data_IF_459690283434
#
_entry.id   IF_459690283434
#
_cell.length_a   1.000
_cell.length_b   1.000
_cell.length_c   1.000
_cell.angle_alpha   90.00
_cell.angle_beta   90.00
_cell.angle_gamma   90.00
#
_symmetry.space_group_name_H-M   'P 1'
#
loop_
_entity.id
_entity.type
_entity.pdbx_description
1 polymer ?
#
# COMPACT_ATOMS: atom_id res chain seq x y z
N UNK A 1 11.84 -8.55 -9.16
CA UNK A 1 12.23 -8.59 -8.20
C UNK A 1 12.71 -9.91 -7.27
N UNK A 2 13.68 -9.50 -7.23
CA UNK A 2 14.71 -10.66 -6.99
C UNK A 2 14.83 -11.38 -5.18
N UNK A 3 13.70 -11.42 -4.54
CA UNK A 3 12.99 -11.75 -3.29
C UNK A 3 12.94 -13.23 -3.03
N UNK A 4 12.84 -14.09 -4.13
CA UNK A 4 12.60 -15.41 -4.38
C UNK A 4 13.25 -16.24 -5.27
N UNK A 5 14.01 -17.07 -4.94
CA UNK A 5 15.01 -18.08 -6.35
C UNK A 5 13.95 -18.24 -7.15
N UNK A 6 14.60 -18.34 -8.38
CA UNK A 6 13.93 -19.03 -9.55
C UNK A 6 13.66 -20.81 -9.45
N UNK A 7 13.90 -21.13 -8.76
CA UNK A 7 13.33 -22.67 -8.60
C UNK A 7 12.20 -23.15 -7.44
N UNK A 8 12.36 -22.02 -6.76
CA UNK A 8 10.94 -21.94 -5.26
C UNK A 8 10.08 -21.26 -6.05
N UNK A 9 10.38 -20.41 -7.03
CA UNK A 9 9.17 -19.71 -8.18
C UNK A 9 8.35 -20.53 -8.93
N UNK A 10 9.48 -21.49 -9.71
CA UNK A 10 8.61 -22.27 -10.44
C UNK A 10 7.85 -23.41 -10.34
N UNK A 11 8.66 -24.11 -8.90
CA UNK A 11 7.83 -24.94 -8.34
C UNK A 11 6.67 -24.47 -7.35
N UNK A 12 6.88 -23.37 -7.23
CA UNK A 12 4.83 -23.04 -6.53
C UNK A 12 4.04 -22.79 -7.67
N UNK A 13 4.66 -22.23 -9.02
CA UNK A 13 3.54 -22.01 -10.21
C UNK A 13 3.13 -23.14 -10.38
N UNK A 14 3.85 -24.46 -10.45
CA UNK A 14 3.56 -25.60 -10.95
C UNK A 14 2.67 -26.22 -10.27
N UNK A 15 3.08 -26.10 -8.74
CA UNK A 15 1.84 -27.05 -8.13
C UNK A 15 1.01 -26.05 -7.48
N UNK A 16 0.76 -25.03 -7.72
CA UNK A 16 -0.07 -23.98 -6.98
C UNK A 16 -1.43 -23.49 -8.19
N UNK A 17 -0.80 -23.32 -9.27
CA UNK A 17 -1.72 -22.98 -10.21
C UNK A 17 -2.29 -21.31 -10.22
N UNK A 18 -1.48 -21.06 -9.93
CA UNK A 18 -2.46 -19.55 -10.06
C UNK A 18 -3.29 -19.91 -8.17
N UNK A 19 -3.33 -20.54 -7.61
CA UNK A 19 -4.49 -20.98 -6.51
C UNK A 19 -3.47 -20.43 -4.97
N UNK A 20 -3.12 -19.67 -4.53
CA UNK A 20 -1.69 -19.34 -3.72
C UNK A 20 -2.82 -18.83 -2.17
N UNK A 21 -4.12 -18.63 -2.52
CA UNK A 21 -4.63 -18.49 -1.14
C UNK A 21 -5.62 -19.48 -0.66
N UNK A 22 -6.01 -20.99 -1.13
CA UNK A 22 -6.33 -22.01 -0.69
C UNK A 22 -5.22 -23.28 -1.54
N UNK A 23 -4.40 -23.37 -0.77
CA UNK A 23 -3.68 -23.99 -1.43
C UNK A 23 -4.50 -25.55 -1.79
N UNK A 24 -3.80 -25.95 -3.42
CA UNK A 24 -4.47 -26.68 -3.91
C UNK A 24 -3.86 -28.61 -3.37
N UNK A 25 -2.94 -28.55 -2.91
CA UNK A 25 -2.36 -29.50 -2.43
C UNK A 25 -1.14 -29.50 -1.58
N UNK A 26 -0.42 -30.75 -1.07
CA UNK A 26 0.99 -30.03 -0.20
C UNK A 26 1.91 -29.51 -0.21
N UNK A 27 2.47 -29.51 -1.53
CA UNK A 27 3.55 -29.27 -2.37
C UNK A 27 3.18 -27.39 -2.76
N UNK A 28 1.89 -27.25 -3.04
CA UNK A 28 2.04 -25.82 -2.70
C UNK A 28 2.03 -25.22 -1.56
N UNK A 29 1.26 -25.98 -0.74
CA UNK A 29 1.16 -25.36 1.09
C UNK A 29 2.89 -25.32 1.49
N UNK A 30 3.65 -25.93 1.22
CA UNK A 30 4.93 -26.11 1.27
C UNK A 30 5.47 -25.05 1.04
N UNK A 31 5.08 -24.51 -0.60
CA UNK A 31 5.64 -23.98 -1.18
C UNK A 31 5.50 -22.24 -0.62
N UNK A 32 4.28 -22.26 -0.44
CA UNK A 32 3.61 -21.13 0.10
C UNK A 32 4.24 -20.78 1.77
N UNK A 33 4.76 -21.28 2.38
CA UNK A 33 5.01 -21.59 3.32
C UNK A 33 6.39 -20.87 3.37
N UNK A 34 7.71 -21.72 2.22
CA UNK A 34 8.60 -20.97 1.98
C UNK A 34 8.79 -19.82 1.49
N UNK A 35 8.01 -19.55 1.06
CA UNK A 35 7.89 -17.77 0.24
C UNK A 35 7.37 -17.05 1.65
N UNK A 36 6.25 -17.38 2.46
CA UNK A 36 6.19 -16.82 4.32
C UNK A 36 7.32 -16.71 3.94
N UNK A 37 8.12 -17.24 4.66
CA UNK A 37 9.25 -17.29 5.41
C UNK A 37 10.14 -16.60 4.67
N UNK A 38 10.59 -16.52 2.91
CA UNK A 38 11.62 -16.14 2.41
C UNK A 38 10.77 -14.35 2.91
N UNK A 39 9.71 -13.84 2.67
CA UNK A 39 9.57 -12.85 2.77
C UNK A 39 8.40 -11.73 4.24
N UNK A 40 8.77 -12.83 4.83
CA UNK A 40 8.59 -12.06 6.97
C UNK A 40 9.23 -11.35 6.93
N UNK A 41 10.23 -10.87 7.05
CA UNK A 41 10.84 -9.24 7.12
C UNK A 41 10.57 -8.11 6.55
N UNK A 42 9.88 -8.91 4.85
CA UNK A 42 9.69 -7.45 3.72
C UNK A 42 8.73 -6.87 4.12
N UNK A 43 9.18 -5.16 4.06
CA UNK A 43 7.67 -3.96 4.35
C UNK A 43 7.22 -4.79 2.59
N UNK A 44 5.84 -5.39 3.42
CA UNK A 44 5.07 -5.58 1.76
C UNK A 44 4.63 -4.13 1.11
N UNK A 45 4.30 -2.90 2.04
CA UNK A 45 4.11 -1.82 1.27
C UNK A 45 5.46 -1.20 0.22
N UNK A 46 6.01 -1.28 0.62
CA UNK A 46 7.56 -0.59 -0.03
C UNK A 46 8.81 -1.34 0.14
N UNK A 47 9.12 -2.76 -0.71
CA UNK A 47 9.84 -3.77 -0.25
C UNK A 47 11.54 -3.06 0.24
N UNK A 48 11.69 -1.81 -0.58
CA UNK A 48 12.91 -0.84 0.40
C UNK A 48 13.00 -0.79 1.44
N UNK A 49 11.79 -0.55 1.91
CA UNK A 49 11.96 -0.16 3.51
C UNK A 49 12.12 -0.89 4.44
N UNK A 50 12.33 -0.61 5.65
CA UNK A 50 12.40 -1.56 6.85
C UNK A 50 11.10 -2.06 7.01
N UNK A 51 11.17 -3.59 7.26
CA UNK A 51 9.67 -3.69 8.52
C UNK A 51 9.23 -2.97 9.48
N UNK A 52 8.38 -2.40 9.84
CA UNK A 52 7.89 -1.30 10.88
C UNK A 52 6.66 -1.54 11.24
N UNK A 53 6.45 -1.46 12.43
CA UNK A 53 4.71 -2.05 13.04
C UNK A 53 3.96 -1.43 12.46
N UNK A 54 3.16 -1.95 12.02
CA UNK A 54 2.05 -0.85 11.10
C UNK A 54 1.33 -0.28 11.86
N UNK A 55 0.54 0.87 11.15
CA UNK A 55 -0.04 2.08 11.52
C UNK A 55 -1.22 1.96 12.56
N UNK A 56 -1.85 1.08 12.67
CA UNK A 56 -2.88 0.34 13.72
C UNK A 56 -2.53 -0.40 14.22
N UNK A 57 -1.48 -0.72 14.75
CA UNK A 57 -0.51 -1.16 16.03
C UNK A 57 -1.00 -0.02 17.60
N UNK A 58 -1.77 -0.78 18.65
CA UNK A 58 -2.24 0.02 19.77
C UNK A 58 -1.10 0.43 20.55
N UNK A 59 -0.21 0.28 20.12
CA UNK A 59 0.99 1.60 20.41
C UNK A 59 1.55 2.13 19.71
N UNK A 60 1.19 2.50 18.53
CA UNK A 60 1.02 3.90 17.63
C UNK A 60 0.20 4.42 17.59
N UNK A 61 -1.10 3.87 18.18
CA UNK A 61 -2.37 4.66 18.43
C UNK A 61 -2.13 5.25 19.84
N UNK A 62 -1.98 4.97 20.69
CA UNK A 62 -1.97 4.51 22.08
C UNK A 62 -0.57 6.11 22.54
N UNK A 63 0.54 5.75 21.24
CA UNK A 63 1.96 6.92 21.65
C UNK A 63 0.99 8.44 21.07
N UNK A 64 0.29 8.55 20.01
CA UNK A 64 -0.63 9.18 19.87
C UNK A 64 -1.30 10.33 20.91
N UNK A 65 -2.02 9.39 21.64
CA UNK A 65 -2.91 9.93 22.71
C UNK A 65 -2.57 10.30 23.98
N UNK A 66 -1.18 10.19 23.89
CA UNK A 66 -0.41 10.32 25.60
C UNK A 66 0.48 11.46 25.28
N UNK A 67 0.93 11.86 24.12
CA UNK A 67 2.18 12.90 23.40
C UNK A 67 1.49 14.30 23.34
N UNK A 68 0.36 14.46 24.10
CA UNK A 68 -0.72 15.38 23.68
C UNK A 68 -0.30 17.37 24.33
N UNK A 69 1.10 17.00 24.48
CA UNK A 69 1.79 18.49 24.82
C UNK A 69 3.31 18.86 24.58
N UNK A 70 3.48 17.35 24.08
CA UNK A 70 5.20 17.64 23.25
C UNK A 70 4.67 18.00 21.85
N UNK A 71 4.13 18.96 21.30
CA UNK A 71 4.63 19.67 19.92
C UNK A 71 6.05 18.81 19.18
N UNK A 72 5.80 18.13 18.68
CA UNK A 72 6.85 17.55 17.99
C UNK A 72 7.84 18.45 17.43
N UNK A 73 8.62 19.07 17.62
CA UNK A 73 9.21 20.18 16.41
C UNK A 73 10.10 19.35 15.50
N UNK A 74 9.51 19.05 14.58
CA UNK A 74 10.27 18.58 13.21
C UNK A 74 11.42 19.81 13.10
N UNK A 75 12.75 19.54 13.69
CA UNK A 75 13.40 20.63 13.67
C UNK A 75 14.23 20.25 12.15
N UNK A 76 13.88 21.11 11.10
CA UNK A 76 14.21 20.55 9.67
C UNK A 76 15.21 21.67 9.81
N UNK A 77 16.86 20.88 9.82
CA UNK A 77 17.88 20.99 9.02
C UNK A 77 17.95 20.96 8.25
N UNK A 78 17.74 22.50 7.39
CA UNK A 78 18.28 22.17 6.20
C UNK A 78 19.54 22.69 5.74
N UNK A 79 19.75 21.21 5.45
CA UNK A 79 21.13 20.79 4.72
C UNK A 79 21.61 19.48 5.55
N UNK A 80 21.39 18.79 4.76
CA UNK A 80 21.03 16.82 4.05
C UNK A 80 19.75 16.18 4.03
N UNK A 81 20.16 15.52 3.23
CA UNK A 81 18.99 14.49 2.00
C UNK A 81 17.66 14.38 3.00
N UNK A 82 16.87 14.48 2.16
CA UNK A 82 15.33 13.75 2.57
C UNK A 82 15.33 13.23 3.83
N UNK A 83 15.64 12.76 4.59
CA UNK A 83 15.71 12.23 5.72
C UNK A 83 14.89 12.41 6.70
N UNK A 84 13.57 12.27 6.35
CA UNK A 84 12.07 12.24 7.72
C UNK A 84 12.69 11.21 8.94
N UNK A 85 12.41 12.19 9.94
CA UNK A 85 13.51 11.76 11.12
C UNK A 85 12.89 10.60 11.89
N UNK A 86 12.33 9.98 10.76
CA UNK A 86 11.67 8.66 11.07
C UNK A 86 12.04 7.47 10.21
N UNK A 87 13.25 6.69 11.17
CA UNK A 87 13.41 5.38 10.78
C UNK A 87 12.42 4.63 9.77
N UNK A 88 11.03 4.61 10.11
CA UNK A 88 9.19 4.06 9.78
C UNK A 88 8.55 5.18 8.97
N UNK A 89 8.38 5.13 8.23
CA UNK A 89 6.79 5.68 7.89
C UNK A 89 6.10 5.76 8.30
N UNK A 90 5.90 4.69 9.19
CA UNK A 90 4.65 4.41 9.98
C UNK A 90 4.63 5.82 11.30
N UNK A 91 5.76 6.29 11.29
CA UNK A 91 6.13 6.86 12.66
C UNK A 91 5.60 8.50 12.38
N UNK A 92 5.95 8.90 11.11
CA UNK A 92 5.39 10.01 10.76
C UNK A 92 3.21 10.13 10.44
N UNK A 93 3.33 9.21 10.62
CA UNK A 93 1.89 9.02 10.44
C UNK A 93 0.79 9.29 12.00
N UNK A 94 1.62 9.08 13.00
CA UNK A 94 1.47 10.03 14.03
C UNK A 94 1.05 11.19 14.20
N UNK A 95 1.63 11.46 13.32
CA UNK A 95 1.46 13.33 13.26
C UNK A 95 0.03 14.04 12.78
N UNK A 96 -0.46 12.98 11.76
CA UNK A 96 -1.80 12.60 11.20
C UNK A 96 -3.23 12.47 12.58
N UNK A 97 -2.64 11.46 13.57
CA UNK A 97 -3.56 11.30 14.35
C UNK A 97 -3.52 12.72 15.59
N UNK A 98 -2.34 13.47 15.72
CA UNK A 98 -2.21 14.20 16.50
C UNK A 98 -2.87 15.76 15.81
N UNK A 99 -2.43 16.04 14.46
CA UNK A 99 -3.46 17.09 13.69
C UNK A 99 -4.78 16.95 13.67
N UNK A 100 -5.44 15.29 13.53
CA UNK A 100 -6.60 15.75 12.98
C UNK A 100 -7.50 15.06 14.32
N UNK A 101 -6.89 15.21 15.49
CA UNK A 101 -7.59 15.56 16.70
C UNK A 101 -7.32 16.12 17.92
N UNK A 102 -6.52 17.30 17.15
CA UNK A 102 -6.30 18.55 17.83
C UNK A 102 -7.83 19.33 17.43
N UNK A 103 -8.48 20.11 18.50
CA UNK A 103 -9.53 20.84 19.09
C UNK A 103 -9.83 21.82 17.76
N UNK A 104 -8.91 22.07 17.85
CA UNK A 104 -8.71 23.53 16.84
C UNK A 104 -8.61 23.12 15.52
N UNK A 105 -8.11 22.39 14.99
CA UNK A 105 -8.28 21.81 13.59
C UNK A 105 -9.84 21.11 13.92
N UNK A 106 -10.00 20.25 14.72
CA UNK A 106 -11.68 19.65 13.98
C UNK A 106 -12.70 20.71 13.92
N UNK A 107 -11.97 22.02 15.00
CA UNK A 107 -13.55 23.34 14.54
C UNK A 107 -12.91 24.05 13.48
N UNK A 108 -11.86 24.17 13.03
CA UNK A 108 -11.81 24.81 11.68
C UNK A 108 -12.38 23.88 10.62
N UNK A 109 -12.78 22.58 10.76
CA UNK A 109 -12.85 21.81 9.82
C UNK A 109 -14.31 22.04 9.72
N UNK A 110 -14.90 22.07 10.42
CA UNK A 110 -16.19 22.52 11.16
C UNK A 110 -16.66 21.09 11.68
N UNK A 111 -16.04 20.11 11.89
CA UNK A 111 -16.26 18.71 13.03
C UNK A 111 -17.13 19.49 14.12
N UNK A 112 -18.83 18.91 13.88
CA UNK A 112 -19.71 19.22 15.45
C UNK A 112 -19.36 18.47 16.24
N UNK A 113 -18.97 19.37 17.86
CA UNK A 113 -18.45 18.68 18.96
C UNK A 113 -19.79 17.86 19.42
N UNK A 114 -19.18 16.72 20.05
CA UNK A 114 -19.90 15.57 20.28
C UNK A 114 -20.52 14.45 19.12
N UNK A 115 -20.65 14.70 17.89
CA UNK A 115 -20.62 13.66 16.73
C UNK A 115 -19.71 12.56 16.39
N UNK A 116 -18.94 12.71 16.60
CA UNK A 116 -17.83 12.17 16.27
C UNK A 116 -17.03 11.35 17.60
N UNK A 117 -16.02 10.65 17.72
CA UNK A 117 -15.10 10.72 18.72
C UNK A 117 -13.70 10.57 18.17
N UNK A 118 -12.90 9.74 18.73
CA UNK A 118 -11.10 10.19 18.28
C UNK A 118 -11.47 9.80 16.97
N UNK A 119 -11.11 10.34 15.82
CA UNK A 119 -10.52 10.17 14.42
C UNK A 119 -9.42 8.95 14.29
N UNK A 120 -9.52 7.86 13.24
CA UNK A 120 -8.60 6.78 13.01
C UNK A 120 -8.54 6.65 11.37
N UNK A 121 -7.63 6.74 11.25
CA UNK A 121 -7.02 6.76 9.55
C UNK A 121 -7.75 5.75 9.10
N UNK A 122 -7.91 4.38 9.47
CA UNK A 122 -8.43 3.31 9.63
C UNK A 122 -9.28 2.60 10.07
N UNK A 123 -10.69 2.73 10.37
CA UNK A 123 -11.86 1.89 11.06
C UNK A 123 -11.97 0.48 10.07
N UNK A 124 -11.20 -0.39 11.13
CA UNK A 124 -11.53 -1.97 11.15
C UNK A 124 -12.75 -2.36 11.85
N UNK A 125 -13.93 -1.94 12.16
CA UNK A 125 -14.78 -2.40 12.77
C UNK A 125 -15.81 -1.74 12.06
N UNK A 126 -15.78 -1.64 10.87
CA UNK A 126 -16.98 -0.80 9.57
C UNK A 126 -17.27 -2.93 9.18
N UNK A 127 -18.55 -2.81 8.87
CA UNK A 127 -19.38 -3.89 8.48
C UNK A 127 -18.74 -3.48 6.90
N UNK A 128 -18.28 -4.82 6.45
CA UNK A 128 -18.07 -4.70 4.64
C UNK A 128 -18.08 -5.90 4.22
N UNK A 129 -18.69 -6.02 3.14
CA UNK A 129 -18.89 -7.03 2.36
C UNK A 129 -17.50 -7.45 1.00
N UNK A 130 -17.02 -8.21 0.21
CA UNK A 130 -16.26 -7.88 -0.52
C UNK A 130 -16.69 -8.87 -1.53
N UNK A 131 -18.25 -7.80 -2.31
CA UNK A 131 -18.81 -8.86 -3.62
C UNK A 131 -18.53 -8.74 -4.67
N UNK A 132 -17.32 -7.43 -4.91
CA UNK A 132 -17.08 -7.27 -6.07
C UNK A 132 -15.20 -8.22 -6.70
N UNK A 133 -15.36 -9.08 -7.19
CA UNK A 133 -14.00 -9.86 -7.48
C UNK A 133 -13.50 -9.82 -8.33
N UNK A 134 -13.74 -8.64 -9.33
CA UNK A 134 -13.09 -7.95 -10.69
C UNK A 134 -13.66 -6.40 -11.21
N UNK A 135 -12.68 -5.60 -11.37
CA UNK A 135 -13.02 -4.48 -11.89
C UNK A 135 -12.95 -4.52 -13.58
N UNK A 136 -12.40 -5.45 -13.85
CA UNK A 136 -11.94 -5.42 -15.66
C UNK A 136 -13.86 -5.06 -16.38
N UNK A 137 -14.77 -5.53 -15.64
CA UNK A 137 -16.14 -5.67 -16.75
C UNK A 137 -16.54 -4.23 -16.65
N UNK A 138 -16.11 -3.32 -14.88
CA UNK A 138 -16.71 -2.12 -14.92
C UNK A 138 -15.97 -1.05 -15.56
N UNK A 139 -14.27 -1.54 -16.20
CA UNK A 139 -13.43 -0.29 -16.72
C UNK A 139 -13.93 -0.67 -17.83
N UNK A 140 -14.34 -1.74 -18.33
CA UNK A 140 -14.25 -1.74 -20.21
C UNK A 140 -15.47 -1.25 -20.28
N UNK A 141 -16.77 -1.15 -19.69
CA UNK A 141 -17.50 -0.51 -19.96
C UNK A 141 -17.58 0.81 -19.52
N UNK A 142 -16.93 1.52 -18.57
CA UNK A 142 -16.16 3.07 -18.69
C UNK A 142 -16.10 3.47 -19.97
N UNK A 143 -15.00 2.89 -20.79
CA UNK A 143 -14.57 3.05 -21.46
C UNK A 143 -14.99 3.45 -22.95
N UNK A 144 -16.10 1.84 -22.76
CA UNK A 144 -16.89 2.08 -23.84
C UNK A 144 -18.00 3.39 -24.07
N UNK A 145 -17.83 4.23 -22.68
CA UNK A 145 -18.61 5.36 -22.53
C UNK A 145 -17.85 6.27 -22.93
N UNK A 146 -16.78 6.22 -23.17
CA UNK A 146 -15.88 7.55 -23.50
C UNK A 146 -14.99 8.19 -21.86
N UNK A 147 -15.03 7.37 -20.68
CA UNK A 147 -14.35 7.99 -19.85
C UNK A 147 -13.14 7.55 -20.38
N UNK A 148 -11.77 8.36 -19.99
CA UNK A 148 -10.69 8.23 -19.51
C UNK A 148 -9.95 7.60 -18.47
N UNK A 149 -9.11 6.94 -18.39
CA UNK A 149 -8.97 6.00 -16.95
C UNK A 149 -7.03 6.22 -16.91
N UNK A 150 -6.56 6.79 -16.20
CA UNK A 150 -4.90 6.46 -16.08
C UNK A 150 -4.92 5.49 -14.49
N UNK A 151 -4.54 4.21 -14.72
CA UNK A 151 -4.06 3.20 -14.15
C UNK A 151 -2.48 3.14 -13.59
N UNK A 152 -2.10 3.30 -12.92
CA UNK A 152 -0.30 3.59 -12.62
C UNK A 152 -0.41 2.47 -10.87
N UNK A 153 0.83 2.07 -10.62
CA UNK A 153 1.62 1.32 -9.79
C UNK A 153 2.29 1.81 -9.22
N UNK A 154 3.18 1.70 -8.05
CA UNK A 154 4.72 1.73 -7.38
C UNK A 154 4.95 0.79 -7.84
N UNK A 155 6.14 0.30 -8.19
CA UNK A 155 6.72 -0.78 -8.60
C UNK A 155 7.98 -1.43 -7.44
N UNK A 156 7.82 -0.47 -6.29
CA UNK A 156 8.02 -1.41 -5.27
C UNK A 156 6.81 -1.93 -4.25
N UNK A 157 5.92 -1.47 -4.93
CA UNK A 157 4.74 -1.80 -3.54
C UNK A 157 4.69 -4.07 -4.52
N UNK A 158 5.04 -4.37 -3.01
CA UNK A 158 4.93 -5.90 -3.59
C UNK A 158 3.07 -6.65 -2.89
N UNK A 159 2.89 -5.63 -2.23
CA UNK A 159 1.54 -5.57 -1.73
C UNK A 159 0.25 -6.01 -3.26
N UNK A 160 0.22 -4.81 -3.57
CA UNK A 160 -0.33 -4.88 -4.75
C UNK A 160 0.48 -4.64 -6.22
N UNK A 161 1.55 -5.86 -6.43
CA UNK A 161 2.31 -5.60 -7.42
C UNK A 161 2.37 -5.03 -8.74
N UNK A 162 2.57 -4.30 -9.39
CA UNK A 162 2.89 -3.52 -10.79
C UNK A 162 2.45 -4.79 -11.84
N UNK A 163 3.39 -6.26 -11.73
CA UNK A 163 2.92 -7.03 -12.63
C UNK A 163 1.44 -7.46 -12.80
N UNK A 164 0.97 -7.65 -11.10
CA UNK A 164 -0.37 -7.80 -11.50
C UNK A 164 -1.37 -7.33 -12.22
N UNK A 165 -1.16 -5.49 -12.19
CA UNK A 165 -2.02 -4.68 -12.88
C UNK A 165 -1.77 -4.65 -14.14
N UNK A 166 -0.31 -4.85 -14.70
CA UNK A 166 0.22 -5.29 -16.05
C UNK A 166 -0.77 -6.32 -16.76
N UNK A 167 -0.81 -7.66 -15.75
CA UNK A 167 -1.77 -8.57 -16.19
C UNK A 167 -3.47 -7.94 -16.30
N UNK A 168 -3.96 -7.42 -14.96
CA UNK A 168 -5.33 -7.12 -15.21
C UNK A 168 -5.21 -6.03 -16.48
N UNK A 169 -4.39 -4.95 -17.39
CA UNK A 169 -4.39 -4.03 -18.18
C UNK A 169 -4.58 -4.74 -19.61
N UNK A 170 -3.64 -6.41 -19.88
CA UNK A 170 -3.75 -7.01 -20.79
C UNK A 170 -5.23 -7.61 -20.97
N UNK A 171 -5.73 -8.32 -19.93
CA UNK A 171 -7.23 -8.76 -20.16
C UNK A 171 -7.78 -7.78 -20.40
N UNK A 172 -7.63 -6.59 -21.13
CA UNK A 172 -9.12 -5.54 -21.37
C UNK A 172 -8.83 -5.77 -22.97
N UNK A 173 -7.46 -6.40 -23.62
CA UNK A 173 -7.10 -6.48 -24.75
C UNK A 173 -7.41 -5.53 -25.90
N UNK A 174 -6.80 -4.21 -25.33
CA UNK A 174 -7.05 -2.58 -25.78
C UNK A 174 -5.97 -2.69 -26.86
N UNK A 175 -6.25 -1.85 -27.71
CA UNK A 175 -5.16 -1.42 -28.57
C UNK A 175 -3.82 -0.83 -28.31
N UNK A 176 -2.61 -0.98 -28.37
CA UNK A 176 -1.63 -0.37 -27.95
C UNK A 176 -1.57 0.66 -29.14
N UNK A 177 -1.43 2.27 -28.47
CA UNK A 177 -1.48 3.57 -29.07
C UNK A 177 0.55 4.17 -29.54
N UNK A 178 0.75 3.71 -27.57
CA UNK A 178 1.97 4.44 -27.97
C UNK A 178 2.74 2.95 -26.82
N UNK A 179 3.82 2.75 -27.70
CA UNK A 179 4.76 2.02 -27.20
C UNK A 179 5.34 2.09 -25.33
N UNK A 180 5.85 1.49 -24.68
CA UNK A 180 5.75 1.56 -23.48
C UNK A 180 7.28 2.47 -23.32
N UNK A 181 7.09 3.42 -22.32
CA UNK A 181 8.39 4.46 -22.54
C UNK A 181 8.53 4.81 -21.57
N UNK A 182 9.89 5.05 -20.80
CA UNK A 182 9.75 6.16 -19.36
C UNK A 182 9.50 7.47 -19.45
N UNK A 183 8.75 8.11 -18.52
CA UNK A 183 8.14 9.39 -17.94
C UNK A 183 9.43 10.06 -17.50
N UNK A 184 9.70 11.20 -17.61
CA UNK A 184 10.68 11.89 -17.00
C UNK A 184 10.31 13.36 -16.36
N UNK A 185 10.09 13.49 -14.96
CA UNK A 185 10.28 14.77 -14.42
C UNK A 185 11.49 15.28 -13.95
N UNK A 186 11.69 16.46 -14.86
CA UNK A 186 12.69 17.67 -14.61
C UNK A 186 14.13 16.95 -15.06
N UNK A 187 14.40 16.10 -16.33
CA UNK A 187 14.85 14.98 -16.87
C UNK A 187 15.52 13.68 -15.77
N UNK A 188 14.87 13.91 -14.86
CA UNK A 188 15.16 12.66 -14.01
C UNK A 188 14.21 11.54 -14.04
N UNK A 189 14.86 10.21 -14.54
CA UNK A 189 13.98 9.30 -14.82
C UNK A 189 13.05 9.01 -13.31
N UNK A 190 11.85 8.75 -13.45
CA UNK A 190 11.35 7.96 -12.66
C UNK A 190 11.51 6.57 -12.54
N UNK A 191 12.19 5.98 -11.43
CA UNK A 191 11.98 4.54 -10.58
C UNK A 191 11.62 4.39 -9.96
#
# INVERSE_FOLDING_TARGET
MGLLSDELYEFAMENCGGNYSDPPNVLCAESIQAIDDCTKDINLSHILEPKCEAIWSPRIQQAAARNGTSGLTVQYSAGDDLLFPFKCRSDAQQLSYIWANDEGVRESLGVRKGTKGEWKRCDRDLPYARDITSTVEIHSRLRRQGYPALIYSGDHDSKFPFVGTQAWIRSLNLSITDDWRPWQIHKKLLD
#
